data_IF_191359458824
#
_entry.id   IF_191359458824
#
_cell.length_a   1.000
_cell.length_b   1.000
_cell.length_c   1.000
_cell.angle_alpha   90.00
_cell.angle_beta   90.00
_cell.angle_gamma   90.00
#
_symmetry.space_group_name_H-M   'P 1'
#
loop_
_entity.id
_entity.type
_entity.pdbx_description
1 polymer ?
#
# COMPACT_ATOMS: atom_id res chain seq x y z
N UNK A 1 -59.90 6.84 -45.75
CA UNK A 1 -58.47 6.69 -45.77
C UNK A 1 -57.80 6.63 -44.41
N UNK A 2 -57.41 5.20 -44.17
CA UNK A 2 -56.86 5.57 -43.06
C UNK A 2 -55.05 4.40 -43.52
N UNK A 3 -54.29 6.21 -42.79
CA UNK A 3 -52.64 5.10 -42.40
C UNK A 3 -52.34 4.90 -41.65
N UNK A 4 -51.70 3.59 -41.53
CA UNK A 4 -51.39 3.32 -40.30
C UNK A 4 -49.72 2.97 -40.51
N UNK A 5 -49.10 3.62 -39.94
CA UNK A 5 -47.40 4.37 -39.73
C UNK A 5 -47.37 3.09 -38.71
N UNK A 6 -46.13 2.26 -39.63
CA UNK A 6 -45.40 1.77 -38.39
C UNK A 6 -44.22 2.25 -38.26
N UNK A 7 -43.99 2.04 -36.85
CA UNK A 7 -42.61 2.78 -36.73
C UNK A 7 -41.45 1.55 -36.28
N UNK A 8 -40.35 1.77 -37.34
CA UNK A 8 -39.08 0.80 -36.99
C UNK A 8 -38.52 0.96 -35.66
N UNK A 9 -38.43 0.41 -34.40
CA UNK A 9 -37.36 0.39 -33.78
C UNK A 9 -36.19 -0.28 -34.31
N UNK A 10 -34.71 0.39 -34.53
CA UNK A 10 -33.60 0.06 -34.65
C UNK A 10 -33.14 -0.30 -33.11
N UNK A 11 -32.65 -1.18 -32.53
CA UNK A 11 -31.98 -1.23 -31.52
C UNK A 11 -30.37 -1.53 -31.63
N UNK A 12 -29.66 -0.56 -31.57
CA UNK A 12 -28.19 -0.27 -31.46
C UNK A 12 -28.03 -1.25 -29.73
N UNK A 13 -27.20 -2.35 -29.71
CA UNK A 13 -26.32 -3.28 -29.48
C UNK A 13 -25.34 -2.64 -29.08
N UNK A 14 -24.85 -1.42 -28.46
CA UNK A 14 -23.66 -0.80 -27.95
C UNK A 14 -22.85 -1.87 -27.30
N UNK A 15 -21.71 -2.28 -27.73
CA UNK A 15 -20.81 -3.30 -27.46
C UNK A 15 -19.92 -2.31 -25.89
N UNK A 16 -20.40 -1.88 -24.31
CA UNK A 16 -19.37 -1.72 -23.93
C UNK A 16 -17.99 -1.96 -23.73
N UNK A 17 -16.92 -1.48 -23.99
CA UNK A 17 -15.49 -2.04 -23.85
C UNK A 17 -15.49 -1.95 -22.33
N UNK A 18 -15.34 -3.80 -21.95
CA UNK A 18 -15.65 -3.83 -20.57
C UNK A 18 -13.79 -2.90 -20.66
N UNK A 19 -13.94 -1.84 -18.96
CA UNK A 19 -12.76 -1.79 -18.45
C UNK A 19 -12.11 -2.88 -17.93
N UNK A 20 -10.67 -3.03 -18.40
CA UNK A 20 -9.58 -4.08 -17.96
C UNK A 20 -9.57 -3.08 -17.01
N UNK A 21 -9.71 -3.51 -15.62
CA UNK A 21 -9.46 -3.64 -14.20
C UNK A 21 -8.01 -3.94 -14.18
N UNK A 22 -7.30 -2.97 -14.79
CA UNK A 22 -5.67 -3.43 -14.25
C UNK A 22 -5.36 -3.54 -12.62
N UNK A 23 -5.22 -4.92 -12.85
CA UNK A 23 -4.71 -5.75 -11.69
C UNK A 23 -4.32 -4.63 -10.66
N UNK A 24 -4.65 -4.13 -9.24
CA UNK A 24 -4.19 -2.99 -8.51
C UNK A 24 -2.86 -3.34 -7.42
N UNK A 25 -2.08 -4.28 -8.33
CA UNK A 25 -0.90 -4.88 -7.86
C UNK A 25 0.43 -4.03 -8.06
N UNK A 26 1.51 -3.72 -7.43
CA UNK A 26 2.57 -2.91 -7.85
C UNK A 26 3.92 -3.24 -6.54
N UNK A 27 5.07 -3.24 -6.48
CA UNK A 27 5.78 -2.94 -6.03
C UNK A 27 6.07 -1.36 -5.40
N UNK A 28 6.26 -0.85 -4.76
CA UNK A 28 6.74 0.42 -4.24
C UNK A 28 8.73 0.57 -3.98
N UNK A 29 9.16 0.96 -4.48
CA UNK A 29 10.81 1.17 -4.14
C UNK A 29 10.75 2.90 -3.35
N UNK A 30 11.42 2.65 -2.02
CA UNK A 30 11.34 3.93 -1.29
C UNK A 30 13.04 4.17 -0.74
N UNK A 31 13.33 5.51 -0.56
CA UNK A 31 14.40 6.18 -0.44
C UNK A 31 14.09 7.20 0.28
N UNK A 32 15.04 7.51 1.66
CA UNK A 32 15.11 8.64 2.26
C UNK A 32 15.93 8.87 3.38
N UNK A 33 15.41 8.86 4.84
CA UNK A 33 16.31 8.59 5.56
C UNK A 33 15.77 8.50 6.88
N UNK A 34 16.24 7.89 7.80
CA UNK A 34 16.23 7.31 9.29
C UNK A 34 16.96 8.34 10.29
N UNK A 35 15.73 8.41 11.47
CA UNK A 35 16.36 8.41 12.57
C UNK A 35 15.84 7.84 13.64
N UNK A 36 16.84 6.86 14.94
CA UNK A 36 16.63 6.38 15.82
C UNK A 36 15.92 6.94 17.37
N UNK A 37 15.82 8.35 16.82
CA UNK A 37 15.45 9.29 18.19
C UNK A 37 14.43 10.18 17.31
N UNK A 38 13.37 10.67 17.50
CA UNK A 38 12.96 12.14 17.39
C UNK A 38 13.49 13.14 16.94
N UNK A 39 14.68 12.86 17.25
CA UNK A 39 15.59 14.86 16.71
C UNK A 39 16.94 14.11 16.38
N UNK A 40 16.79 12.92 16.07
CA UNK A 40 18.62 12.55 16.55
C UNK A 40 19.16 12.70 15.18
N UNK A 41 20.38 12.09 14.66
CA UNK A 41 21.02 12.20 13.29
C UNK A 41 20.26 11.44 12.39
N UNK A 42 20.35 11.99 10.81
CA UNK A 42 19.62 11.12 10.02
C UNK A 42 20.78 10.54 9.29
N UNK A 43 20.31 8.85 9.18
CA UNK A 43 21.10 7.93 7.68
C UNK A 43 20.31 7.74 7.18
N UNK A 44 21.11 7.59 5.81
CA UNK A 44 20.45 7.10 5.00
C UNK A 44 19.66 6.13 4.73
N UNK A 45 18.50 5.84 4.05
CA UNK A 45 17.82 4.77 4.20
C UNK A 45 17.27 4.02 2.55
N UNK A 46 16.65 2.64 2.25
CA UNK A 46 16.02 2.57 1.45
C UNK A 46 15.50 0.98 1.52
N UNK A 47 14.28 0.58 1.38
CA UNK A 47 13.30 0.09 1.03
C UNK A 47 12.40 -0.49 0.29
N UNK A 48 11.55 -1.34 0.42
CA UNK A 48 10.16 -1.66 -0.53
C UNK A 48 9.44 -2.22 -0.10
N UNK A 49 8.19 -2.01 -1.03
CA UNK A 49 7.25 -2.81 -0.26
C UNK A 49 6.59 -3.30 -1.37
N UNK A 50 5.80 -4.33 -1.49
CA UNK A 50 4.86 -5.10 -2.37
C UNK A 50 3.48 -5.49 -2.38
N UNK A 51 2.99 -4.80 -3.28
CA UNK A 51 1.48 -4.24 -2.69
C UNK A 51 0.49 -5.03 -3.28
N UNK A 52 -0.93 -5.73 -3.15
CA UNK A 52 -2.29 -6.09 -3.97
C UNK A 52 -3.53 -5.11 -3.18
N UNK A 53 -3.74 -4.53 -4.10
CA UNK A 53 -5.03 -3.73 -3.38
C UNK A 53 -6.29 -4.40 -3.59
N UNK A 54 -5.71 -5.64 -4.45
CA UNK A 54 -7.35 -6.14 -4.71
C UNK A 54 -7.33 -6.98 -4.33
N UNK A 55 -6.28 -8.15 -3.31
CA UNK A 55 -6.19 -8.87 -2.13
C UNK A 55 -6.12 -8.28 -1.01
N UNK A 56 -6.07 -6.71 -1.17
CA UNK A 56 -5.89 -6.37 0.41
C UNK A 56 -4.31 -6.59 0.97
N UNK A 57 -3.64 -7.07 0.72
CA UNK A 57 -2.24 -7.68 1.16
C UNK A 57 -1.64 -6.57 1.02
N UNK A 58 -0.25 -6.92 1.90
CA UNK A 58 1.36 -6.16 1.55
C UNK A 58 1.91 -6.85 1.97
N UNK A 59 3.49 -6.59 2.32
CA UNK A 59 4.48 -7.24 2.52
C UNK A 59 5.72 -5.85 2.34
N UNK A 60 6.91 -6.21 3.24
CA UNK A 60 8.13 -5.25 3.33
C UNK A 60 9.15 -5.79 2.80
N UNK A 61 10.24 -5.00 2.85
CA UNK A 61 11.80 -5.82 2.06
C UNK A 61 11.69 -6.81 1.85
N UNK A 62 12.53 -8.11 2.20
CA UNK A 62 12.05 -9.20 2.15
C UNK A 62 10.66 -10.34 1.84
N UNK A 63 9.94 -9.57 2.21
CA UNK A 63 8.35 -10.21 2.26
C UNK A 63 8.57 -11.59 2.76
N UNK A 64 9.13 -11.81 3.73
CA UNK A 64 9.12 -12.78 5.31
C UNK A 64 7.67 -13.49 5.54
N UNK A 65 6.82 -11.90 5.74
CA UNK A 65 5.12 -12.29 6.13
C UNK A 65 4.77 -11.24 5.25
N UNK A 66 3.84 -11.54 4.73
CA UNK A 66 2.54 -10.78 4.57
C UNK A 66 0.88 -10.33 5.23
N UNK A 67 0.47 -9.19 5.15
CA UNK A 67 -0.06 -8.70 5.88
C UNK A 67 -1.15 -8.22 5.44
N UNK A 68 -2.31 -8.01 6.09
CA UNK A 68 -3.52 -7.37 5.88
C UNK A 68 -2.78 -5.54 5.33
N UNK A 69 -3.52 -5.14 4.55
CA UNK A 69 -3.86 -3.56 4.12
C UNK A 69 -4.49 -2.99 5.47
N UNK A 70 -4.32 -1.85 5.80
CA UNK A 70 -4.97 -1.25 7.10
C UNK A 70 -6.40 -0.54 6.61
N UNK A 71 -5.77 0.35 5.82
CA UNK A 71 -6.55 1.33 5.10
C UNK A 71 -6.07 1.78 3.94
N UNK A 72 -7.17 1.74 2.61
CA UNK A 72 -6.69 2.09 1.42
C UNK A 72 -7.64 3.52 1.01
N UNK A 73 -7.32 4.43 0.89
CA UNK A 73 -8.02 5.74 0.04
C UNK A 73 -7.38 6.08 -0.95
N UNK A 74 -7.84 7.03 -1.72
CA UNK A 74 -7.65 7.43 -2.77
C UNK A 74 -6.10 8.03 -3.07
N UNK A 75 -5.73 8.76 -2.10
CA UNK A 75 -4.88 10.00 -2.05
C UNK A 75 -3.42 9.17 -0.95
N UNK A 76 -3.90 7.90 -0.12
CA UNK A 76 -3.24 7.84 0.61
C UNK A 76 -2.92 5.96 1.21
N UNK A 77 -2.11 5.47 1.40
CA UNK A 77 -1.76 4.11 1.55
C UNK A 77 -1.13 3.60 3.00
N UNK A 78 -2.09 3.27 3.99
CA UNK A 78 -1.16 3.18 5.44
C UNK A 78 -1.07 1.60 5.38
N UNK A 79 0.12 1.16 5.77
CA UNK A 79 0.64 0.15 6.15
C UNK A 79 0.60 -0.02 7.42
N UNK A 80 -0.16 -1.22 8.50
CA UNK A 80 -0.02 -1.54 10.08
C UNK A 80 0.80 -2.54 10.07
N UNK A 81 1.84 -3.23 10.51
CA UNK A 81 2.53 -4.39 11.40
C UNK A 81 2.16 -4.41 12.19
N UNK A 82 0.87 -5.38 12.57
CA UNK A 82 0.32 -5.49 13.75
C UNK A 82 1.19 -6.35 14.89
N UNK A 83 1.80 -5.29 15.91
CA UNK A 83 2.79 -5.50 16.65
C UNK A 83 2.40 -6.97 17.31
N UNK A 84 3.88 -7.24 17.75
CA UNK A 84 4.04 -8.30 19.09
C UNK A 84 3.30 -7.56 20.31
N UNK A 85 2.39 -7.57 20.97
CA UNK A 85 2.05 -7.47 22.46
C UNK A 85 2.55 -8.42 23.56
N UNK A 86 3.34 -8.10 24.26
CA UNK A 86 3.93 -8.99 25.23
C UNK A 86 3.66 -8.03 26.85
N UNK A 87 3.91 -8.93 27.30
CA UNK A 87 3.64 -7.89 29.46
C UNK A 87 4.11 -6.97 29.09
N UNK A 88 5.47 -6.60 28.79
CA UNK A 88 7.10 -6.16 28.79
C UNK A 88 7.33 -4.93 27.92
N UNK A 89 6.17 -5.14 26.48
CA UNK A 89 6.98 -4.55 25.63
C UNK A 89 5.90 -4.76 24.11
N UNK A 90 5.16 -3.40 23.98
CA UNK A 90 4.40 -2.80 23.31
C UNK A 90 4.68 -2.47 21.92
N UNK A 91 5.00 -2.74 20.93
CA UNK A 91 5.71 -2.17 19.63
C UNK A 91 4.66 -1.30 18.58
N UNK A 92 4.78 -0.50 17.60
CA UNK A 92 3.70 0.09 16.97
C UNK A 92 3.78 0.17 15.94
N UNK A 93 4.36 0.16 14.51
CA UNK A 93 4.95 0.59 13.35
C UNK A 93 3.34 0.97 12.28
N UNK A 94 3.91 2.28 11.97
CA UNK A 94 3.05 2.66 10.90
C UNK A 94 3.37 3.16 9.61
N UNK A 95 3.05 3.05 8.73
CA UNK A 95 4.45 3.60 7.30
C UNK A 95 2.63 4.27 6.88
N UNK A 96 2.80 5.75 6.13
CA UNK A 96 1.90 6.11 5.15
C UNK A 96 2.38 6.09 4.10
N UNK A 97 2.28 6.18 3.13
CA UNK A 97 2.41 6.45 1.73
C UNK A 97 1.09 7.62 0.83
N UNK A 98 1.91 8.42 0.57
CA UNK A 98 0.80 9.51 -0.34
C UNK A 98 0.77 8.57 -1.71
N UNK A 99 -0.04 8.28 -2.35
CA UNK A 99 -0.48 7.92 -3.85
C UNK A 99 -0.20 8.99 -5.22
N UNK A 100 -0.24 10.14 -4.62
CA UNK A 100 0.06 11.22 -5.13
C UNK A 100 1.62 11.84 -5.67
N UNK A 101 1.82 11.92 -4.45
CA UNK A 101 3.38 12.85 -4.40
C UNK A 101 4.29 11.38 -4.14
N UNK A 102 4.12 10.27 -3.79
CA UNK A 102 5.25 9.31 -2.93
C UNK A 102 5.56 9.74 -2.00
N UNK A 103 5.39 10.53 -0.99
CA UNK A 103 6.14 10.68 0.04
C UNK A 103 5.63 10.00 1.03
N UNK A 104 6.57 9.39 1.88
CA UNK A 104 6.52 8.07 3.03
C UNK A 104 6.93 8.50 4.31
N UNK A 105 6.32 8.54 5.11
CA UNK A 105 6.51 8.75 6.52
C UNK A 105 6.23 7.31 7.36
N UNK A 106 7.26 6.69 8.13
CA UNK A 106 7.33 5.39 8.73
C UNK A 106 6.99 5.97 10.87
N UNK A 107 6.29 5.54 11.34
CA UNK A 107 6.80 5.96 13.01
C UNK A 107 6.71 4.47 13.50
N UNK A 108 7.75 4.25 13.85
CA UNK A 108 7.77 3.25 15.10
C UNK A 108 8.11 3.38 16.50
N UNK A 109 6.89 3.38 17.54
CA UNK A 109 7.39 3.37 19.20
C UNK A 109 7.42 2.15 19.25
N UNK A 110 8.03 1.45 20.51
CA UNK A 110 8.26 0.82 21.40
C UNK A 110 8.49 0.71 22.62
N UNK A 111 6.80 0.77 23.06
CA UNK A 111 7.12 1.27 24.53
C UNK A 111 7.69 -0.08 25.16
N UNK A 112 8.70 0.47 25.97
CA UNK A 112 9.31 -0.38 27.07
C UNK A 112 9.70 0.28 28.47
N UNK A 113 10.33 0.06 29.27
CA UNK A 113 11.25 0.35 30.39
C UNK A 113 11.81 1.58 29.68
N UNK A 114 12.36 1.78 28.83
CA UNK A 114 12.99 2.96 27.73
C UNK A 114 12.62 3.04 26.63
N UNK A 115 11.37 3.99 26.36
CA UNK A 115 10.95 4.05 24.78
C UNK A 115 11.84 3.70 23.52
N UNK A 116 11.52 3.13 22.74
CA UNK A 116 12.63 3.48 21.17
C UNK A 116 11.46 3.84 20.41
N UNK A 117 12.37 4.68 19.79
CA UNK A 117 11.66 5.69 18.74
C UNK A 117 12.43 5.06 17.05
N UNK A 118 11.45 5.00 16.20
CA UNK A 118 12.15 4.83 14.86
C UNK A 118 11.15 5.83 13.77
N UNK A 119 12.44 7.04 13.34
CA UNK A 119 11.39 7.86 11.88
C UNK A 119 11.93 7.21 10.90
N UNK A 120 11.04 6.95 10.01
CA UNK A 120 11.75 7.12 8.38
C UNK A 120 10.94 8.22 7.54
N UNK A 121 11.66 8.91 7.18
CA UNK A 121 10.74 9.95 5.72
C UNK A 121 11.74 9.96 4.27
N UNK A 122 11.13 9.76 3.67
CA UNK A 122 11.32 9.45 2.22
C UNK A 122 10.45 9.59 1.15
N UNK A 123 10.79 9.07 -0.49
CA UNK A 123 9.35 9.56 -1.43
C UNK A 123 9.57 7.52 -2.11
N UNK A 124 9.00 7.02 -2.24
CA UNK A 124 8.54 5.61 -2.92
C UNK A 124 7.87 5.83 -4.13
N UNK A 125 8.71 4.99 -5.18
CA UNK A 125 7.90 5.19 -6.46
C UNK A 125 7.03 3.90 -7.13
N UNK A 126 6.26 4.04 -7.91
CA UNK A 126 5.66 2.58 -8.51
C UNK A 126 7.01 2.18 -9.33
N UNK A 127 6.76 0.54 -8.95
CA UNK A 127 7.47 -0.22 -9.72
C UNK A 127 6.51 -1.72 -10.25
N UNK A 128 7.19 -2.52 -11.23
CA UNK A 128 6.14 -3.46 -11.65
C UNK A 128 6.21 -4.83 -9.99
N UNK A 129 4.77 -4.99 -10.07
CA UNK A 129 4.69 -5.86 -9.24
C UNK A 129 5.93 -7.27 -8.86
N UNK A 130 6.31 -7.59 -8.08
CA UNK A 130 7.39 -8.81 -8.37
C UNK A 130 7.06 -10.14 -7.81
N UNK A 131 5.36 -10.15 -7.48
CA UNK A 131 4.58 -11.26 -6.97
C UNK A 131 4.96 -11.56 -5.17
N UNK A 132 4.32 -12.01 -4.36
CA UNK A 132 4.80 -12.25 -3.45
C UNK A 132 5.42 -14.10 -2.81
N UNK A 133 6.59 -13.84 -2.16
CA UNK A 133 6.97 -15.17 -2.40
C UNK A 133 5.99 -16.21 -1.85
N UNK A 134 5.89 -17.52 -2.98
CA UNK A 134 5.26 -18.99 -3.07
C UNK A 134 6.48 -19.21 -1.47
N UNK A 135 5.65 -19.53 -0.87
CA UNK A 135 5.94 -19.95 0.65
C UNK A 135 7.28 -20.74 0.67
N UNK A 136 8.19 -20.36 1.28
CA UNK A 136 9.79 -21.02 1.71
C UNK A 136 8.99 -22.10 2.38
N UNK A 137 9.22 -23.83 2.44
CA UNK A 137 9.18 -24.72 3.09
C UNK A 137 10.40 -24.58 4.36
#
# INVERSE_FOLDING_TARGET
>A
MRSTMVALTVSLLGAFPAAAQTAQRFDLRCEGTRSEELNGPEAPYSYGFRVDLDAGKWCWAHCERIFDLKEVNPDRLVFDEKSSETRRERQSVWHDVSRTTGAHKLLSITISIVPRYYKVEGTCRPAPFSGFPTAMF
#
